data_IF_950190664023
#
_entry.id   IF_950190664023
#
_cell.length_a   1.000
_cell.length_b   1.000
_cell.length_c   1.000
_cell.angle_alpha   90.00
_cell.angle_beta   90.00
_cell.angle_gamma   90.00
#
_symmetry.space_group_name_H-M   'P 1'
#
loop_
_entity.id
_entity.type
_entity.pdbx_description
1 polymer ?
#
# COMPACT_ATOMS: atom_id res chain seq x y z
N UNK A 1 -4.15 -11.47 -69.45
CA UNK A 1 -3.21 -10.49 -68.81
C UNK A 1 -3.40 -10.67 -67.28
N UNK A 2 -2.83 -11.62 -66.72
CA UNK A 2 -2.97 -11.88 -65.15
C UNK A 2 -1.72 -12.14 -65.11
N UNK A 3 -1.00 -11.61 -64.10
CA UNK A 3 0.48 -11.31 -63.78
C UNK A 3 0.45 -13.18 -62.75
N UNK A 4 1.21 -13.75 -62.30
CA UNK A 4 1.30 -14.38 -60.77
C UNK A 4 1.34 -13.84 -59.77
N UNK A 5 0.80 -13.40 -58.84
CA UNK A 5 0.74 -13.08 -57.61
C UNK A 5 2.01 -13.47 -57.21
N UNK A 6 3.32 -13.19 -56.91
CA UNK A 6 4.20 -13.81 -56.43
C UNK A 6 4.04 -13.97 -54.87
N UNK A 7 3.54 -15.24 -53.71
CA UNK A 7 3.72 -15.41 -52.78
C UNK A 7 5.03 -15.03 -51.87
N UNK A 8 4.71 -13.70 -51.23
CA UNK A 8 5.68 -13.13 -50.23
C UNK A 8 5.80 -14.89 -49.58
N UNK A 9 6.84 -14.79 -48.89
CA UNK A 9 6.56 -15.78 -47.31
C UNK A 9 6.35 -15.18 -46.60
N UNK A 10 5.50 -15.20 -46.02
CA UNK A 10 4.50 -14.70 -44.78
C UNK A 10 6.24 -14.40 -43.87
N UNK A 11 6.02 -12.91 -43.52
CA UNK A 11 7.05 -12.42 -42.18
C UNK A 11 6.67 -13.18 -40.95
N UNK A 12 8.00 -14.36 -41.01
CA UNK A 12 7.77 -14.95 -39.68
C UNK A 12 7.34 -13.85 -38.56
N UNK A 13 6.38 -13.63 -37.87
CA UNK A 13 6.28 -12.81 -36.49
C UNK A 13 7.43 -13.16 -35.75
N UNK A 14 7.88 -12.03 -35.29
CA UNK A 14 9.60 -11.78 -34.55
C UNK A 14 9.16 -12.90 -33.36
N UNK A 15 9.86 -13.72 -33.26
CA UNK A 15 9.51 -14.80 -31.89
C UNK A 15 9.44 -13.89 -30.48
N UNK A 16 8.20 -14.53 -30.16
CA UNK A 16 8.12 -13.60 -28.67
C UNK A 16 8.91 -13.83 -27.90
N UNK A 17 9.71 -12.50 -26.94
CA UNK A 17 10.55 -12.52 -26.17
C UNK A 17 10.22 -13.66 -25.56
N UNK A 18 11.44 -14.59 -24.93
CA UNK A 18 11.36 -15.90 -23.98
C UNK A 18 11.19 -15.01 -23.25
N UNK A 19 9.46 -15.55 -22.35
CA UNK A 19 9.36 -14.66 -20.69
C UNK A 19 10.46 -15.19 -19.57
N UNK A 20 11.46 -13.91 -19.27
CA UNK A 20 12.09 -14.81 -18.29
C UNK A 20 11.55 -14.65 -17.04
N UNK A 21 11.54 -16.03 -16.26
CA UNK A 21 11.19 -15.27 -14.92
C UNK A 21 12.08 -14.83 -14.04
N UNK A 22 11.46 -13.39 -14.19
CA UNK A 22 12.94 -12.59 -12.93
C UNK A 22 12.15 -13.00 -11.67
N UNK A 23 13.45 -13.64 -10.86
CA UNK A 23 13.11 -14.02 -9.45
C UNK A 23 13.34 -12.46 -8.88
N UNK A 24 12.74 -12.35 -7.20
CA UNK A 24 12.44 -11.42 -6.54
C UNK A 24 13.87 -11.81 -5.68
N UNK A 25 14.41 -10.94 -5.68
CA UNK A 25 16.08 -11.21 -4.96
C UNK A 25 15.59 -10.00 -3.21
N UNK A 26 15.95 -10.59 -2.16
CA UNK A 26 16.15 -9.37 -0.92
C UNK A 26 17.61 -9.46 -0.39
N UNK A 27 18.14 -8.56 -0.40
CA UNK A 27 19.34 -8.43 0.08
C UNK A 27 19.59 -7.71 1.56
N UNK A 28 18.74 -7.73 2.14
CA UNK A 28 18.60 -7.12 3.52
C UNK A 28 19.12 -7.85 4.59
N UNK A 29 19.67 -7.41 5.71
CA UNK A 29 20.45 -8.00 6.80
C UNK A 29 19.75 -7.72 7.92
N UNK A 30 19.01 -8.64 8.68
CA UNK A 30 18.49 -8.82 9.87
C UNK A 30 19.11 -7.42 11.08
N UNK A 31 20.52 -7.42 11.14
CA UNK A 31 21.15 -7.15 12.13
C UNK A 31 21.36 -5.26 11.85
N UNK A 32 21.50 -5.23 10.39
CA UNK A 32 21.50 -3.59 10.07
C UNK A 32 20.18 -2.88 10.52
N UNK A 33 19.10 -3.76 10.28
CA UNK A 33 17.54 -4.00 10.23
C UNK A 33 17.61 -3.34 11.76
N UNK A 34 17.81 -4.17 12.62
CA UNK A 34 17.78 -4.16 13.91
C UNK A 34 18.11 -2.82 14.62
N UNK A 35 19.98 -2.36 14.17
CA UNK A 35 19.80 -0.94 14.65
C UNK A 35 19.26 -0.11 14.29
N UNK A 36 18.68 -0.01 13.01
CA UNK A 36 18.04 1.31 12.68
C UNK A 36 16.79 1.51 13.37
N UNK A 37 16.21 0.02 13.31
CA UNK A 37 14.85 -0.18 14.14
C UNK A 37 14.99 0.52 15.78
N UNK A 38 15.88 0.00 16.45
CA UNK A 38 15.67 0.37 17.82
C UNK A 38 15.73 1.58 17.92
N UNK A 39 16.84 2.97 17.58
CA UNK A 39 17.01 3.86 17.66
C UNK A 39 15.87 4.87 17.34
N UNK A 40 15.17 4.02 16.02
CA UNK A 40 13.89 4.77 15.58
C UNK A 40 12.50 4.66 16.83
N UNK A 41 12.64 3.42 17.32
CA UNK A 41 11.51 2.83 18.47
C UNK A 41 12.51 4.34 19.65
N UNK A 42 13.00 4.09 20.44
CA UNK A 42 13.89 5.19 21.47
C UNK A 42 13.17 6.44 20.61
N UNK A 43 13.75 7.38 19.76
CA UNK A 43 13.42 8.98 19.35
C UNK A 43 11.78 8.84 19.27
N UNK A 44 10.90 7.43 18.74
CA UNK A 44 9.16 7.35 18.70
C UNK A 44 8.66 7.60 19.87
N UNK A 45 9.44 7.05 20.87
CA UNK A 45 9.09 6.93 22.44
C UNK A 45 9.49 8.71 22.91
N UNK A 46 10.54 8.65 22.85
CA UNK A 46 10.89 10.16 23.46
C UNK A 46 10.14 10.92 22.45
N UNK A 47 9.66 10.85 21.59
CA UNK A 47 8.56 12.48 21.11
C UNK A 47 7.25 11.79 21.09
N UNK A 48 7.04 11.83 21.78
CA UNK A 48 5.48 10.53 22.38
C UNK A 48 4.60 10.49 21.17
N UNK A 49 5.49 9.93 20.11
CA UNK A 49 5.08 8.93 18.68
C UNK A 49 5.13 10.35 18.01
N UNK A 50 5.65 11.43 17.52
CA UNK A 50 5.74 11.94 16.65
C UNK A 50 6.38 11.57 15.40
N UNK A 51 7.80 11.35 16.65
CA UNK A 51 9.03 10.60 15.05
C UNK A 51 8.67 9.33 14.30
N UNK A 52 7.23 8.75 14.74
CA UNK A 52 6.68 7.50 14.14
C UNK A 52 6.55 7.87 12.60
N UNK A 53 6.46 8.64 12.24
CA UNK A 53 6.20 9.01 10.64
C UNK A 53 7.73 8.94 9.87
N UNK A 54 8.90 9.45 10.79
CA UNK A 54 9.83 9.39 10.08
C UNK A 54 10.23 7.75 9.80
N UNK A 55 10.58 6.97 11.33
CA UNK A 55 10.81 6.17 11.49
C UNK A 55 9.81 4.66 10.32
N UNK A 56 8.80 5.39 9.77
CA UNK A 56 8.27 4.40 8.75
C UNK A 56 9.15 4.58 7.60
N UNK A 57 8.85 5.98 7.18
CA UNK A 57 9.57 6.23 5.94
C UNK A 57 10.83 5.47 5.92
N UNK A 58 11.83 5.49 7.06
CA UNK A 58 13.43 5.12 7.25
C UNK A 58 12.93 3.28 6.86
N UNK A 59 12.08 2.70 7.46
CA UNK A 59 11.63 1.19 7.71
C UNK A 59 11.24 1.20 6.02
N UNK A 60 10.41 1.50 5.10
CA UNK A 60 9.91 1.53 3.88
C UNK A 60 11.19 1.67 3.06
N UNK A 61 11.76 2.79 2.86
CA UNK A 61 13.28 3.10 2.55
C UNK A 61 14.48 1.64 2.47
N UNK A 62 14.53 1.69 3.43
CA UNK A 62 14.94 -0.18 4.03
C UNK A 62 14.46 -0.92 2.99
N UNK A 63 13.82 -1.60 3.31
CA UNK A 63 13.12 -2.78 2.57
C UNK A 63 13.29 -2.87 1.03
N UNK A 64 12.84 -1.65 0.65
CA UNK A 64 12.08 -1.31 -0.82
C UNK A 64 13.79 -1.13 -1.68
N UNK A 65 14.57 -0.59 -0.61
CA UNK A 65 15.80 -0.30 -1.43
C UNK A 65 16.78 -2.16 -1.40
N UNK A 66 16.28 -2.87 -0.70
CA UNK A 66 16.89 -4.33 -0.35
C UNK A 66 16.04 -4.99 -0.97
N UNK A 67 14.76 -4.83 -1.91
CA UNK A 67 14.23 -5.49 -2.58
C UNK A 67 14.52 -4.91 -4.23
N UNK A 68 15.22 -5.90 -5.01
CA UNK A 68 15.63 -5.94 -6.38
C UNK A 68 14.40 -7.41 -7.40
N UNK A 69 14.52 -6.93 -8.50
CA UNK A 69 13.50 -7.44 -9.44
C UNK A 69 14.21 -7.10 -10.87
N UNK A 70 15.04 -8.25 -11.46
CA UNK A 70 15.79 -8.26 -12.89
C UNK A 70 17.06 -6.78 -12.74
N UNK A 71 17.49 -7.26 -11.32
CA UNK A 71 18.93 -6.51 -11.20
C UNK A 71 18.38 -4.73 -11.00
N UNK A 72 17.39 -4.86 -10.73
CA UNK A 72 16.95 -2.85 -10.08
C UNK A 72 16.15 -3.12 -9.17
N UNK A 73 17.32 -2.62 -7.80
CA UNK A 73 16.09 -2.28 -6.46
C UNK A 73 14.66 -1.26 -6.57
N UNK A 74 14.22 -1.89 -5.74
CA UNK A 74 12.57 -0.60 -5.45
C UNK A 74 13.37 0.78 -5.17
N UNK A 75 12.34 1.96 -5.15
CA UNK A 75 12.77 3.17 -4.55
C UNK A 75 11.00 4.06 -3.81
N UNK A 76 11.34 3.99 -2.82
CA UNK A 76 10.66 4.23 -1.71
C UNK A 76 10.86 6.40 -1.56
N UNK A 77 9.58 7.25 -2.46
CA UNK A 77 9.89 8.45 -2.49
C UNK A 77 9.31 9.31 -1.50
N UNK A 78 9.06 8.52 -0.31
CA UNK A 78 7.66 9.32 0.82
C UNK A 78 9.02 9.75 1.60
N UNK A 79 7.62 11.15 2.28
CA UNK A 79 7.71 12.05 2.69
C UNK A 79 7.25 11.63 4.42
N UNK A 80 7.94 11.91 5.38
CA UNK A 80 7.46 11.83 6.69
C UNK A 80 6.77 13.01 7.14
N UNK A 81 6.47 14.27 6.69
CA UNK A 81 5.76 14.96 6.57
C UNK A 81 4.07 15.05 6.32
N UNK A 82 4.43 14.17 4.72
CA UNK A 82 3.02 13.95 4.31
C UNK A 82 2.61 12.99 5.42
N UNK A 83 2.44 11.51 5.98
CA UNK A 83 2.11 10.78 6.90
C UNK A 83 1.72 11.76 8.26
N UNK A 84 2.92 12.73 8.48
CA UNK A 84 2.20 13.40 10.12
C UNK A 84 1.06 14.18 9.49
N UNK A 85 0.98 14.62 8.51
CA UNK A 85 -0.32 15.65 8.38
C UNK A 85 -1.43 14.58 8.51
N UNK A 86 -1.31 13.30 8.10
CA UNK A 86 -2.75 12.25 7.57
C UNK A 86 -2.79 12.01 9.36
N UNK A 87 -1.66 11.58 9.80
CA UNK A 87 -1.91 11.36 11.51
C UNK A 87 -2.77 12.76 12.44
N UNK A 88 -1.87 13.68 12.30
CA UNK A 88 -2.86 14.65 12.74
C UNK A 88 -4.15 15.29 12.37
N UNK A 89 -4.43 14.79 11.17
CA UNK A 89 -6.12 14.90 10.66
C UNK A 89 -6.86 13.48 11.88
N UNK A 90 -6.05 12.41 11.48
CA UNK A 90 -6.91 11.34 12.63
C UNK A 90 -6.83 11.61 13.98
N UNK A 91 -5.53 12.39 14.33
CA UNK A 91 -5.68 12.73 15.71
C UNK A 91 -6.94 13.76 16.25
N UNK A 92 -6.74 14.22 15.37
CA UNK A 92 -8.18 15.89 15.25
C UNK A 92 -9.67 15.02 15.25
N UNK A 93 -9.76 14.11 14.92
CA UNK A 93 -10.92 13.46 14.59
C UNK A 93 -10.54 12.38 15.88
N UNK A 94 -10.17 11.31 16.00
CA UNK A 94 -10.09 10.53 16.63
C UNK A 94 -10.48 11.03 18.59
N UNK A 95 -9.30 11.83 18.76
CA UNK A 95 -9.40 12.65 20.01
C UNK A 95 -10.93 13.29 20.50
N UNK A 96 -11.41 14.01 19.89
CA UNK A 96 -12.56 14.25 19.97
C UNK A 96 -13.49 13.27 20.45
N UNK A 97 -13.81 12.37 19.21
CA UNK A 97 -14.26 11.05 19.43
C UNK A 97 -14.66 9.95 20.47
N UNK A 98 -13.15 9.90 20.63
CA UNK A 98 -13.02 9.39 22.60
C UNK A 98 -13.78 10.49 24.07
N UNK A 99 -13.47 11.34 23.46
CA UNK A 99 -14.05 12.24 24.74
C UNK A 99 -15.30 12.52 24.38
N UNK A 100 -16.17 12.48 23.38
CA UNK A 100 -17.68 12.06 23.19
C UNK A 100 -18.15 10.71 23.71
N UNK A 101 -17.56 10.24 23.39
CA UNK A 101 -17.76 8.55 23.94
C UNK A 101 -17.55 8.58 25.79
N UNK A 102 -16.92 9.25 26.21
CA UNK A 102 -16.35 9.14 27.83
C UNK A 102 -17.43 10.06 28.24
N UNK A 103 -18.28 10.87 27.63
CA UNK A 103 -19.60 11.91 28.24
C UNK A 103 -20.70 11.29 27.71
N UNK A 104 -20.83 11.09 26.73
CA UNK A 104 -22.22 10.43 26.11
C UNK A 104 -22.35 9.07 25.31
N UNK A 105 -21.98 8.31 25.86
CA UNK A 105 -21.95 6.64 25.56
C UNK A 105 -22.67 6.32 24.59
N UNK A 106 -24.29 7.06 24.52
CA UNK A 106 -24.99 6.17 23.83
C UNK A 106 -24.95 6.92 22.04
N UNK A 107 -23.92 7.63 21.51
CA UNK A 107 -24.07 8.37 20.38
C UNK A 107 -22.38 6.79 19.71
N UNK A 108 -22.20 5.82 20.41
CA UNK A 108 -21.63 4.45 19.58
C UNK A 108 -22.44 3.91 18.46
N UNK A 109 -23.83 3.82 18.39
CA UNK A 109 -24.79 3.63 17.88
C UNK A 109 -24.80 4.22 16.25
N UNK A 110 -24.13 5.21 16.18
CA UNK A 110 -24.07 6.27 15.14
C UNK A 110 -22.13 6.36 14.56
N UNK A 111 -21.45 6.63 15.74
CA UNK A 111 -20.16 6.45 15.35
C UNK A 111 -19.75 4.93 14.79
N UNK A 112 -20.24 4.34 15.60
CA UNK A 112 -19.06 2.84 15.22
C UNK A 112 -19.76 2.32 13.48
N UNK A 113 -20.65 2.59 13.12
CA UNK A 113 -21.06 2.37 11.60
C UNK A 113 -20.46 3.12 10.64
N UNK A 114 -20.14 4.57 11.10
CA UNK A 114 -19.68 5.86 10.08
C UNK A 114 -18.18 5.36 10.44
N UNK A 115 -17.54 4.40 11.22
CA UNK A 115 -16.23 4.18 11.14
C UNK A 115 -16.04 3.31 10.13
N UNK A 116 -16.83 2.10 10.65
CA UNK A 116 -16.68 0.83 9.14
C UNK A 116 -17.07 1.27 8.45
N UNK A 117 -18.08 1.89 7.95
CA UNK A 117 -17.92 2.84 6.72
C UNK A 117 -16.81 3.44 5.47
N UNK A 118 -15.92 3.87 6.63
CA UNK A 118 -14.38 4.63 6.69
C UNK A 118 -13.26 3.94 6.47
N UNK A 119 -13.14 3.04 7.12
CA UNK A 119 -12.37 1.95 7.24
C UNK A 119 -11.53 1.56 5.69
N UNK A 120 -12.58 1.16 4.65
CA UNK A 120 -12.37 0.63 3.56
C UNK A 120 -11.84 1.86 2.43
N UNK A 121 -12.00 2.85 2.86
CA UNK A 121 -11.71 4.55 2.09
C UNK A 121 -10.15 4.79 2.69
N UNK A 122 -9.95 4.27 4.12
CA UNK A 122 -8.74 4.90 4.75
C UNK A 122 -8.00 3.59 4.33
N UNK A 123 -8.20 2.49 4.09
CA UNK A 123 -7.12 1.05 3.66
C UNK A 123 -6.80 1.54 2.40
N UNK A 124 -8.13 1.95 1.43
CA UNK A 124 -7.63 1.72 -0.47
C UNK A 124 -6.26 3.21 -0.34
N UNK A 125 -6.93 4.29 0.55
CA UNK A 125 -6.04 5.29 0.51
C UNK A 125 -4.90 5.43 0.66
N UNK A 126 -4.78 4.40 2.07
CA UNK A 126 -3.28 4.25 2.55
C UNK A 126 -2.48 3.67 1.60
N UNK A 127 -3.04 2.08 0.92
CA UNK A 127 -2.16 1.40 -0.43
C UNK A 127 -1.50 2.64 -1.48
N UNK A 128 -2.50 2.78 -1.88
CA UNK A 128 -2.59 4.24 -2.69
C UNK A 128 -1.65 5.07 -2.97
N UNK A 129 -1.43 5.68 -1.57
CA UNK A 129 -0.58 6.79 -1.42
C UNK A 129 0.78 5.69 -1.54
N UNK A 130 1.31 4.57 -1.06
CA UNK A 130 2.36 3.65 -0.69
C UNK A 130 2.70 3.20 -2.41
N UNK A 131 1.45 2.92 -3.24
CA UNK A 131 1.88 2.49 -4.37
C UNK A 131 2.78 3.68 -5.34
N UNK A 132 2.09 4.93 -5.17
CA UNK A 132 2.71 6.20 -5.93
C UNK A 132 3.67 6.83 -5.52
N UNK A 133 4.03 6.18 -4.24
CA UNK A 133 5.35 6.41 -3.46
C UNK A 133 6.29 5.68 -3.85
N UNK A 134 6.13 4.30 -4.78
CA UNK A 134 7.14 3.64 -4.64
C UNK A 134 7.23 3.64 -6.41
N UNK A 135 8.66 2.92 -7.01
CA UNK A 135 8.99 3.43 -8.19
C UNK A 135 9.97 2.40 -8.25
N UNK A 136 9.76 1.24 -9.77
CA UNK A 136 11.15 0.48 -10.20
C UNK A 136 11.37 0.87 -11.78
N UNK A 137 12.49 0.81 -11.77
CA UNK A 137 13.30 1.53 -13.02
C UNK A 137 13.16 2.75 -13.34
N UNK A 138 13.13 3.44 -12.54
CA UNK A 138 12.34 4.74 -12.82
C UNK A 138 11.02 5.06 -12.95
N UNK A 139 9.96 4.26 -13.07
CA UNK A 139 8.60 3.96 -13.64
C UNK A 139 7.96 3.43 -11.78
N UNK A 140 7.08 4.79 -12.31
CA UNK A 140 5.86 4.92 -10.86
C UNK A 140 5.10 4.37 -10.67
N UNK A 141 4.58 3.26 -9.43
CA UNK A 141 3.16 2.49 -9.61
C UNK A 141 1.84 3.68 -9.20
N UNK A 142 1.03 3.26 -10.34
CA UNK A 142 0.17 4.25 -10.12
C UNK A 142 -1.49 2.87 -10.11
N UNK A 143 -2.12 3.44 -9.81
CA UNK A 143 -3.51 2.95 -9.90
C UNK A 143 -5.05 3.17 -10.56
N UNK A 144 -4.77 2.54 -11.75
CA UNK A 144 -5.74 2.58 -12.63
C UNK A 144 -7.23 2.29 -12.23
N UNK A 145 -8.16 3.12 -11.17
CA UNK A 145 -9.22 2.81 -10.89
C UNK A 145 -10.19 3.89 -10.09
N UNK A 146 -11.01 3.70 -9.82
CA UNK A 146 -11.98 4.48 -9.16
C UNK A 146 -11.75 4.08 -7.89
N UNK A 147 -11.08 5.06 -6.83
CA UNK A 147 -11.15 4.92 -5.30
C UNK A 147 -12.41 4.77 -4.84
N UNK A 148 -13.71 4.84 -5.21
CA UNK A 148 -14.79 4.65 -4.61
C UNK A 148 -15.25 3.15 -5.02
N UNK A 149 -14.74 2.41 -5.69
CA UNK A 149 -15.14 0.98 -6.22
C UNK A 149 -14.48 0.57 -5.80
N UNK A 150 -12.66 0.42 -5.31
CA UNK A 150 -12.18 -0.10 -4.79
C UNK A 150 -12.33 -0.36 -3.05
N UNK A 151 -13.08 0.84 -2.92
CA UNK A 151 -13.54 0.99 -1.02
C UNK A 151 -15.14 0.30 -1.55
N UNK A 152 -15.74 0.42 -2.12
CA UNK A 152 -16.73 -0.48 -2.12
C UNK A 152 -16.39 -2.23 -1.91
N UNK A 153 -15.68 -2.63 -3.07
CA UNK A 153 -14.80 -4.18 -2.54
C UNK A 153 -14.45 -4.07 -1.55
N UNK A 154 -13.77 -3.44 -0.67
CA UNK A 154 -13.18 -3.58 0.48
C UNK A 154 -14.72 -3.93 1.39
N UNK A 155 -15.71 -3.19 1.71
CA UNK A 155 -16.63 -2.73 2.40
C UNK A 155 -17.28 -4.11 2.12
N UNK A 156 -17.64 -4.59 0.41
CA UNK A 156 -18.36 -5.83 0.37
C UNK A 156 -17.78 -7.40 1.28
N UNK A 157 -16.63 -6.91 0.67
CA UNK A 157 -16.04 -8.15 1.40
C UNK A 157 -15.99 -8.14 2.96
N UNK A 158 -15.61 -7.00 3.53
CA UNK A 158 -16.22 -7.05 5.17
C UNK A 158 -17.81 -7.17 5.59
N UNK A 159 -18.42 -7.19 5.17
CA UNK A 159 -19.75 -7.80 4.99
C UNK A 159 -20.11 -9.10 4.76
N UNK A 160 -19.09 -9.40 3.28
CA UNK A 160 -19.53 -11.17 2.91
C UNK A 160 -18.08 -11.84 4.09
N UNK A 161 -17.43 -11.29 4.52
CA UNK A 161 -16.77 -11.80 5.50
C UNK A 161 -17.18 -11.90 7.17
N UNK A 162 -18.63 -10.95 7.39
CA UNK A 162 -19.23 -11.12 9.10
C UNK A 162 -20.43 -12.50 8.41
N UNK A 163 -21.09 -12.10 6.91
CA UNK A 163 -21.90 -13.12 6.73
C UNK A 163 -21.44 -14.33 6.82
N UNK A 164 -19.93 -14.99 6.58
CA UNK A 164 -19.70 -16.26 5.97
C UNK A 164 -18.45 -16.71 7.48
N UNK A 165 -18.96 -15.76 8.87
CA UNK A 165 -18.36 -16.12 10.47
C UNK A 165 -17.20 -16.38 10.09
N UNK A 166 -16.52 -15.64 9.19
CA UNK A 166 -14.43 -15.61 8.72
C UNK A 166 -14.22 -16.09 8.12
N UNK A 167 -14.73 -17.28 7.20
CA UNK A 167 -14.42 -18.27 6.55
C UNK A 167 -14.10 -17.51 5.06
N UNK A 168 -14.50 -16.34 4.72
CA UNK A 168 -13.94 -15.97 3.11
C UNK A 168 -12.69 -14.93 3.89
N UNK A 169 -11.92 -14.98 5.23
CA UNK A 169 -11.00 -13.68 5.72
C UNK A 169 -9.98 -14.31 4.77
N UNK A 170 -9.47 -15.67 4.23
CA UNK A 170 -8.34 -15.79 3.20
C UNK A 170 -8.10 -15.31 2.20
N UNK A 171 -9.36 -15.18 1.13
CA UNK A 171 -9.73 -14.27 0.33
C UNK A 171 -8.67 -12.89 0.31
N UNK A 172 -9.13 -12.10 1.50
CA UNK A 172 -8.59 -10.96 1.75
C UNK A 172 -7.02 -10.45 1.56
N UNK A 173 -6.01 -11.32 1.39
CA UNK A 173 -4.55 -11.46 1.51
C UNK A 173 -4.30 -11.75 -0.07
#
# INVERSE_FOLDING_TARGET
MDAPVAQQPGAALPARPDAHIEAFQFAGRGGEYFRIWIVNLLLTILTLGIYSAWAKVRRLRYFYGATSLAGSSFEYHGQPRQLLKGRMIAASILLPYFLVQYFFPPWDLLFVPLFLIALPFLVVKSRLFTARMTSWRNIRFDFVGSYARAAGVYLGLMLLTILTLGFLFPYWT
#
